data_IF_626945938183
#
_entry.id   IF_626945938183
#
_cell.length_a   1.000
_cell.length_b   1.000
_cell.length_c   1.000
_cell.angle_alpha   90.00
_cell.angle_beta   90.00
_cell.angle_gamma   90.00
#
_symmetry.space_group_name_H-M   'P 1'
#
loop_
_entity.id
_entity.type
_entity.pdbx_description
1 polymer ?
#
# COMPACT_ATOMS: atom_id res chain seq x y z
N UNK A 1 14.59 0.98 6.98
CA UNK A 1 15.58 0.75 8.38
C UNK A 1 14.77 1.02 9.63
N UNK A 2 15.10 0.39 10.22
CA UNK A 2 14.34 0.41 12.00
C UNK A 2 15.83 0.34 12.79
N UNK A 3 15.41 1.41 14.17
CA UNK A 3 16.20 1.47 15.22
C UNK A 3 16.78 0.34 15.65
N UNK A 4 16.51 -0.68 15.50
CA UNK A 4 16.97 -2.40 15.86
C UNK A 4 17.64 -2.82 15.03
N UNK A 5 18.30 -2.01 13.58
CA UNK A 5 19.25 -2.66 12.62
C UNK A 5 18.57 -3.33 11.71
N UNK A 6 17.51 -3.96 11.73
CA UNK A 6 16.79 -4.65 10.52
C UNK A 6 16.65 -3.45 9.04
N UNK A 7 17.79 -4.49 8.31
CA UNK A 7 17.82 -3.99 6.94
C UNK A 7 16.25 -4.63 6.24
N UNK A 8 15.29 -4.08 5.96
CA UNK A 8 14.05 -4.21 5.27
C UNK A 8 14.81 -4.05 3.64
N UNK A 9 14.51 -4.84 3.08
CA UNK A 9 14.76 -5.08 1.52
C UNK A 9 13.82 -4.62 1.25
N UNK A 10 13.86 -3.04 0.59
CA UNK A 10 12.57 -1.95 0.14
C UNK A 10 12.67 -2.73 -1.19
N UNK A 11 11.53 -3.20 -2.08
CA UNK A 11 11.38 -3.24 -3.63
C UNK A 11 9.45 -2.77 -3.55
N UNK A 12 9.84 -1.99 -4.48
CA UNK A 12 8.38 -1.30 -4.56
C UNK A 12 8.52 -1.34 -6.31
N UNK A 13 7.01 -1.23 -6.80
CA UNK A 13 6.34 -1.11 -7.94
C UNK A 13 4.78 -0.63 -7.38
N UNK A 14 4.55 0.93 -8.39
CA UNK A 14 3.98 1.67 -8.48
C UNK A 14 2.94 1.01 -9.47
N UNK A 15 1.44 1.23 -10.07
CA UNK A 15 0.42 1.03 -10.11
C UNK A 15 0.52 2.39 -11.05
N UNK A 16 1.04 3.72 -10.06
CA UNK A 16 1.23 4.85 -10.87
C UNK A 16 2.37 5.53 -10.85
N UNK A 17 3.11 5.12 -11.35
CA UNK A 17 4.57 5.18 -11.01
C UNK A 17 5.73 4.44 -11.84
N UNK A 18 6.99 5.20 -12.19
CA UNK A 18 8.28 4.54 -12.40
C UNK A 18 9.24 3.94 -11.32
N UNK A 19 9.55 3.28 -11.35
CA UNK A 19 11.08 2.72 -10.58
C UNK A 19 12.27 2.94 -10.87
N UNK A 20 12.64 3.80 -10.90
CA UNK A 20 14.12 3.67 -11.79
C UNK A 20 14.91 3.91 -10.58
N UNK A 21 16.59 3.37 -11.29
CA UNK A 21 17.68 3.50 -10.68
C UNK A 21 18.80 4.33 -11.03
N UNK A 22 18.68 5.25 -10.11
CA UNK A 22 19.85 6.52 -10.90
C UNK A 22 20.83 6.60 -10.01
N UNK A 23 22.16 6.71 -10.69
CA UNK A 23 23.55 7.36 -10.05
C UNK A 23 23.64 8.37 -9.68
N UNK A 24 23.79 8.32 -8.26
CA UNK A 24 23.55 9.74 -7.27
C UNK A 24 25.32 9.69 -6.85
N UNK A 25 25.87 10.93 -7.24
CA UNK A 25 26.97 11.18 -6.19
C UNK A 25 26.96 11.69 -4.83
N UNK A 26 27.18 10.77 -3.84
CA UNK A 26 27.00 10.73 -2.60
C UNK A 26 28.54 11.32 -2.16
N UNK A 27 28.46 12.09 -0.86
CA UNK A 27 29.76 13.01 -0.20
C UNK A 27 29.47 12.64 1.27
N UNK A 28 30.48 12.07 1.74
CA UNK A 28 30.00 11.70 3.46
C UNK A 28 31.71 12.03 4.07
N UNK A 29 30.74 12.95 5.11
CA UNK A 29 31.98 13.99 5.40
C UNK A 29 32.45 12.64 6.72
N UNK A 30 33.83 12.56 6.92
CA UNK A 30 34.61 11.32 7.91
C UNK A 30 35.89 12.89 8.63
N UNK A 31 35.51 13.26 10.12
CA UNK A 31 36.16 13.77 10.65
C UNK A 31 37.11 12.90 11.03
N UNK A 32 38.55 13.45 10.90
CA UNK A 32 39.50 12.90 11.13
C UNK A 32 40.78 13.67 11.18
N UNK A 33 41.83 14.10 12.48
CA UNK A 33 42.98 14.83 12.31
C UNK A 33 44.22 13.88 11.88
N UNK A 34 44.79 13.91 11.19
CA UNK A 34 46.19 13.17 10.72
C UNK A 34 47.29 12.95 12.29
N UNK A 35 47.29 14.29 12.82
CA UNK A 35 48.69 14.58 13.59
C UNK A 35 48.08 13.81 15.35
N UNK A 36 46.84 13.85 15.45
CA UNK A 36 46.40 13.46 16.50
C UNK A 36 45.32 12.17 16.50
N UNK A 37 44.96 11.57 15.69
CA UNK A 37 43.77 10.17 15.43
C UNK A 37 44.66 9.37 15.38
N UNK A 38 43.73 8.48 16.01
CA UNK A 38 44.49 6.98 15.74
C UNK A 38 43.81 6.59 14.65
N UNK A 39 44.58 6.32 13.45
CA UNK A 39 44.23 5.87 12.03
C UNK A 39 43.49 4.38 11.88
N UNK A 40 44.15 3.36 13.41
CA UNK A 40 43.30 2.47 13.12
C UNK A 40 41.84 2.13 13.52
N UNK A 41 41.95 2.50 14.14
CA UNK A 41 39.91 3.34 14.63
C UNK A 41 38.98 3.80 13.86
N UNK A 42 40.02 4.92 13.11
CA UNK A 42 38.96 5.93 12.32
C UNK A 42 39.00 4.93 10.52
N UNK A 43 40.13 3.84 10.18
CA UNK A 43 39.83 3.42 9.25
C UNK A 43 38.49 2.42 9.26
N UNK A 44 38.30 1.68 10.75
CA UNK A 44 37.20 0.15 10.87
C UNK A 44 36.26 1.32 11.65
N UNK A 45 36.10 2.14 12.05
CA UNK A 45 34.81 2.97 12.78
C UNK A 45 34.26 4.17 11.51
N UNK A 46 35.19 4.84 10.76
CA UNK A 46 34.97 6.10 10.14
C UNK A 46 34.75 5.82 8.96
N UNK A 47 35.74 5.13 7.96
CA UNK A 47 36.08 4.72 7.08
C UNK A 47 35.03 3.64 6.47
N UNK A 48 34.24 3.13 7.44
CA UNK A 48 33.48 1.50 7.36
C UNK A 48 31.98 2.15 7.06
N UNK A 49 31.67 3.65 7.43
CA UNK A 49 30.73 4.42 7.15
C UNK A 49 30.54 4.96 5.59
N UNK A 50 31.22 4.83 4.63
CA UNK A 50 31.12 4.97 3.52
C UNK A 50 31.13 4.13 2.49
N UNK A 51 31.33 3.01 3.28
CA UNK A 51 31.44 1.68 2.10
C UNK A 51 30.03 0.46 2.70
N UNK A 52 29.66 1.32 4.00
CA UNK A 52 28.00 0.44 4.82
C UNK A 52 27.33 1.31 3.92
N UNK A 53 27.12 2.82 3.13
CA UNK A 53 26.01 3.24 2.51
C UNK A 53 25.16 2.62 2.13
N UNK A 54 24.10 2.58 2.09
CA UNK A 54 22.69 1.75 0.98
C UNK A 54 22.83 1.60 -0.07
N UNK A 55 23.22 3.43 -0.65
CA UNK A 55 23.48 3.57 -2.20
C UNK A 55 24.90 2.83 -2.55
N UNK A 56 25.54 2.89 -2.19
CA UNK A 56 26.67 2.17 -2.61
C UNK A 56 26.61 0.71 -2.64
N UNK A 57 26.04 -0.21 -1.53
CA UNK A 57 25.34 -1.52 -1.76
C UNK A 57 24.42 -1.57 -3.03
N UNK A 58 23.56 -0.66 -3.15
CA UNK A 58 22.62 -0.98 -4.20
C UNK A 58 23.97 -0.98 -5.54
N UNK A 59 24.53 0.06 -6.00
CA UNK A 59 25.78 0.27 -6.70
C UNK A 59 26.59 -1.30 -7.07
N UNK A 60 27.01 -1.45 -5.92
CA UNK A 60 27.58 -3.17 -6.06
C UNK A 60 26.84 -3.99 -7.03
N UNK A 61 25.52 -4.29 -6.18
CA UNK A 61 24.12 -4.98 -6.74
C UNK A 61 23.96 -4.75 -8.26
N UNK A 62 23.79 -3.71 -8.52
CA UNK A 62 23.06 -3.30 -9.64
C UNK A 62 23.92 -3.23 -10.91
N UNK A 63 25.55 -3.36 -10.28
CA UNK A 63 26.74 -3.61 -11.46
C UNK A 63 27.09 -5.20 -11.27
N UNK A 64 27.16 -5.94 -10.75
CA UNK A 64 27.17 -7.53 -11.08
C UNK A 64 26.41 -8.32 -10.64
N UNK A 65 24.92 -7.51 -10.67
CA UNK A 65 23.95 -8.35 -11.04
C UNK A 65 24.13 -9.81 -12.12
N UNK A 66 23.89 -10.94 -11.73
CA UNK A 66 24.14 -11.93 -13.06
C UNK A 66 25.48 -11.96 -13.22
N UNK A 67 26.55 -11.61 -12.54
CA UNK A 67 27.91 -11.69 -13.09
C UNK A 67 28.10 -13.56 -12.10
N UNK A 68 29.23 -14.08 -13.18
CA UNK A 68 29.53 -15.12 -12.41
C UNK A 68 30.59 -15.47 -11.15
N UNK A 69 30.81 -14.41 -10.98
CA UNK A 69 32.17 -13.79 -10.37
C UNK A 69 31.31 -13.64 -8.63
N UNK A 70 30.08 -13.23 -8.81
CA UNK A 70 29.81 -13.25 -7.93
C UNK A 70 28.59 -14.23 -7.34
N UNK A 71 27.96 -15.44 -8.29
CA UNK A 71 27.41 -15.70 -8.15
C UNK A 71 28.12 -17.47 -8.44
N UNK A 72 28.29 -17.86 -7.26
CA UNK A 72 29.10 -19.06 -7.16
C UNK A 72 28.55 -20.53 -6.79
N UNK A 73 28.81 -20.81 -7.79
CA UNK A 73 27.87 -22.68 -7.59
C UNK A 73 28.82 -23.40 -6.09
N UNK A 74 27.39 -24.12 -5.05
CA UNK A 74 28.44 -24.53 -4.05
C UNK A 74 27.90 -26.00 -4.18
N UNK A 75 26.59 -26.53 -4.42
CA UNK A 75 25.61 -27.87 -4.13
C UNK A 75 26.56 -28.08 -2.68
N UNK A 76 26.33 -27.70 -1.24
CA UNK A 76 26.86 -27.96 -0.25
C UNK A 76 25.58 -28.44 0.83
N UNK A 77 25.53 -29.94 1.57
CA UNK A 77 24.51 -29.96 2.23
C UNK A 77 24.66 -29.28 3.68
N UNK A 78 23.45 -28.51 4.56
CA UNK A 78 23.83 -28.10 5.62
C UNK A 78 22.67 -28.46 6.44
N UNK A 79 22.62 -28.64 7.88
CA UNK A 79 21.54 -28.63 8.71
C UNK A 79 21.53 -27.86 9.91
N UNK A 80 20.16 -27.23 9.62
CA UNK A 80 19.41 -26.10 10.57
C UNK A 80 20.13 -26.44 12.11
N UNK A 81 19.85 -25.49 13.03
CA UNK A 81 20.22 -25.68 14.78
C UNK A 81 18.85 -25.64 15.16
N UNK A 82 18.60 -26.65 15.69
CA UNK A 82 17.40 -26.99 15.97
C UNK A 82 17.15 -26.24 17.35
N UNK A 83 18.32 -25.36 18.23
CA UNK A 83 18.16 -24.67 19.46
C UNK A 83 18.25 -23.28 18.79
N UNK A 84 18.76 -23.14 18.21
CA UNK A 84 18.84 -21.76 17.66
C UNK A 84 18.56 -21.57 15.62
N UNK A 85 17.53 -22.10 15.14
CA UNK A 85 16.95 -22.07 13.92
C UNK A 85 17.60 -20.96 12.63
N UNK A 86 18.67 -19.92 13.39
CA UNK A 86 19.23 -18.86 12.70
C UNK A 86 20.83 -19.01 12.73
N UNK A 87 20.65 -20.57 12.53
CA UNK A 87 22.08 -21.24 12.65
C UNK A 87 21.98 -22.10 11.57
N UNK A 88 23.13 -22.32 10.37
CA UNK A 88 23.54 -23.74 10.05
C UNK A 88 24.83 -24.21 10.15
N UNK A 89 24.64 -25.53 9.92
CA UNK A 89 26.29 -26.30 10.43
C UNK A 89 26.16 -26.47 8.51
N UNK A 90 27.43 -26.39 7.85
CA UNK A 90 27.97 -27.17 6.91
C UNK A 90 29.19 -27.36 6.67
N UNK A 91 29.63 -28.68 7.24
CA UNK A 91 31.03 -28.84 7.23
C UNK A 91 31.86 -29.09 6.21
N UNK A 92 31.20 -29.25 4.60
CA UNK A 92 31.91 -29.32 3.53
C UNK A 92 31.39 -27.67 2.88
N UNK A 93 31.20 -26.52 3.36
CA UNK A 93 31.75 -25.47 2.49
C UNK A 93 32.80 -25.37 2.83
N UNK A 94 33.71 -24.80 2.07
CA UNK A 94 35.24 -24.69 2.11
C UNK A 94 35.37 -23.06 2.77
N UNK A 95 36.61 -22.33 2.63
CA UNK A 95 36.41 -21.08 3.45
C UNK A 95 36.50 -19.89 1.96
N UNK A 96 35.31 -20.14 1.87
CA UNK A 96 34.90 -19.09 0.41
C UNK A 96 33.46 -17.91 0.89
N UNK A 97 33.27 -18.08 1.84
CA UNK A 97 32.15 -17.78 2.80
C UNK A 97 32.52 -16.57 3.71
N UNK A 98 31.98 -15.28 3.43
CA UNK A 98 32.37 -13.84 4.47
C UNK A 98 31.20 -13.29 4.77
N UNK A 99 31.20 -12.89 5.92
CA UNK A 99 29.48 -11.61 6.59
C UNK A 99 29.25 -11.22 5.36
N UNK A 100 27.99 -10.98 5.18
CA UNK A 100 27.19 -10.32 4.01
C UNK A 100 27.30 -11.22 2.90
N UNK A 101 27.80 -11.75 2.44
CA UNK A 101 27.15 -12.93 1.54
C UNK A 101 25.51 -13.51 1.79
N UNK A 102 25.18 -14.19 0.95
CA UNK A 102 23.73 -14.97 0.77
C UNK A 102 23.95 -15.87 -0.11
N UNK A 103 23.25 -16.85 1.12
CA UNK A 103 23.02 -18.01 0.27
C UNK A 103 21.70 -17.97 -0.01
N UNK A 104 21.66 -18.62 -1.38
CA UNK A 104 20.67 -19.53 -1.95
C UNK A 104 20.22 -20.96 -1.27
N UNK A 105 19.40 -21.20 -0.95
CA UNK A 105 19.19 -22.54 0.24
C UNK A 105 18.12 -22.84 -0.68
N UNK A 106 17.92 -24.44 -0.99
CA UNK A 106 16.91 -25.27 -1.39
C UNK A 106 16.72 -26.42 -0.15
N UNK A 107 15.56 -26.07 -0.13
CA UNK A 107 14.69 -27.55 0.56
C UNK A 107 13.88 -28.26 0.34
N UNK A 108 12.75 -28.91 0.98
CA UNK A 108 11.74 -30.09 0.70
C UNK A 108 10.48 -28.75 0.40
N UNK A 109 10.72 -27.42 1.43
CA UNK A 109 9.59 -26.26 1.36
C UNK A 109 9.95 -25.48 0.18
N UNK A 110 11.15 -25.65 -0.58
CA UNK A 110 11.06 -24.88 -1.53
C UNK A 110 12.43 -23.89 -1.31
N UNK A 111 12.70 -22.87 -2.39
CA UNK A 111 14.48 -21.75 -2.30
C UNK A 111 13.77 -20.80 -1.53
N UNK A 112 15.13 -20.04 -0.62
CA UNK A 112 14.95 -19.69 0.18
C UNK A 112 16.59 -19.22 0.24
N UNK A 113 16.35 -17.63 0.67
CA UNK A 113 18.11 -16.68 0.43
C UNK A 113 18.04 -16.01 1.90
N UNK A 114 19.38 -16.25 2.49
CA UNK A 114 19.84 -15.81 3.66
C UNK A 114 21.33 -14.95 3.86
N UNK A 115 20.97 -14.24 4.11
CA UNK A 115 21.99 -13.43 4.11
C UNK A 115 23.28 -14.22 5.72
N UNK A 116 24.69 -14.33 5.18
CA UNK A 116 25.21 -14.37 6.70
C UNK A 116 25.45 -13.36 7.07
N UNK A 117 25.52 -13.81 8.54
CA UNK A 117 25.81 -12.39 9.51
C UNK A 117 26.89 -12.93 10.04
N UNK A 118 26.96 -13.78 10.49
CA UNK A 118 28.77 -14.36 11.40
C UNK A 118 29.16 -15.29 10.58
N UNK A 119 30.15 -16.05 10.71
CA UNK A 119 31.03 -17.24 10.39
C UNK A 119 31.75 -16.94 11.52
N UNK A 120 31.72 -18.90 12.03
CA UNK A 120 31.82 -19.68 13.30
C UNK A 120 32.58 -21.04 12.59
N UNK A 121 33.57 -20.75 12.42
CA UNK A 121 34.52 -22.02 11.50
C UNK A 121 33.17 -22.82 10.48
N UNK A 122 32.45 -23.48 10.25
CA UNK A 122 31.47 -24.31 9.83
C UNK A 122 30.11 -23.96 10.09
N UNK A 123 30.16 -23.36 11.00
CA UNK A 123 28.16 -22.41 11.62
C UNK A 123 28.82 -21.33 11.16
N UNK A 124 27.14 -20.89 10.42
CA UNK A 124 26.80 -19.93 9.83
C UNK A 124 25.47 -18.97 10.92
N UNK A 125 25.67 -18.24 11.18
CA UNK A 125 24.71 -16.63 11.53
C UNK A 125 23.97 -16.57 10.72
N UNK A 126 22.70 -16.45 10.12
CA UNK A 126 22.04 -16.22 9.05
C UNK A 126 21.00 -15.06 9.78
N UNK A 127 20.21 -14.32 8.84
CA UNK A 127 19.45 -13.09 9.25
C UNK A 127 18.00 -13.72 9.31
N UNK A 128 17.74 -14.65 8.82
CA UNK A 128 16.69 -15.27 8.97
C UNK A 128 16.69 -16.78 9.39
N UNK A 129 15.17 -17.41 10.33
CA UNK A 129 15.31 -18.37 10.76
C UNK A 129 15.24 -19.63 9.39
N UNK A 130 15.93 -21.21 9.67
CA UNK A 130 15.73 -22.00 8.69
C UNK A 130 14.92 -23.10 9.42
N UNK A 131 13.90 -23.52 8.65
CA UNK A 131 13.07 -24.67 9.42
C UNK A 131 13.47 -25.85 9.04
N UNK A 132 14.72 -26.33 8.14
CA UNK A 132 14.60 -27.20 7.93
C UNK A 132 16.03 -27.71 7.39
N UNK A 133 16.49 -28.88 6.79
CA UNK A 133 17.47 -29.27 6.51
C UNK A 133 17.44 -28.84 5.00
N UNK A 134 18.99 -28.87 4.15
CA UNK A 134 18.79 -28.35 3.09
C UNK A 134 20.24 -28.41 1.96
N UNK A 135 20.11 -27.57 1.06
CA UNK A 135 21.80 -27.60 0.19
C UNK A 135 21.80 -26.03 -0.07
N UNK A 136 23.02 -25.71 0.31
CA UNK A 136 23.23 -24.20 -0.22
C UNK A 136 23.75 -24.82 -1.70
N UNK A 137 22.80 -24.06 -2.25
CA UNK A 137 22.87 -23.82 -3.88
C UNK A 137 24.22 -23.13 -4.34
N UNK A 138 24.16 -22.05 -4.29
CA UNK A 138 24.58 -21.13 -4.84
C UNK A 138 25.00 -19.66 -3.39
N UNK A 139 26.54 -19.33 -3.63
CA UNK A 139 26.42 -18.09 -3.02
C UNK A 139 26.69 -16.95 -3.14
N UNK A 140 25.76 -16.16 -3.21
CA UNK A 140 26.32 -14.75 -3.94
C UNK A 140 27.14 -14.08 -2.79
N UNK A 141 28.25 -13.61 -3.37
CA UNK A 141 28.75 -12.34 -3.23
C UNK A 141 28.25 -11.19 -2.73
N UNK A 142 28.16 -10.37 -1.38
CA UNK A 142 27.78 -9.44 -0.75
C UNK A 142 28.77 -8.15 -0.64
N UNK A 143 29.04 -7.09 -0.61
CA UNK A 143 30.05 -6.39 -0.73
C UNK A 143 30.16 -6.26 1.11
N UNK A 144 30.87 -6.59 1.23
CA UNK A 144 31.88 -6.63 1.97
C UNK A 144 31.98 -4.83 2.98
N UNK A 145 31.18 -4.96 3.95
CA UNK A 145 31.51 -3.93 4.74
C UNK A 145 32.36 -3.28 5.96
N UNK A 146 33.38 -4.50 6.15
CA UNK A 146 34.44 -4.48 7.20
C UNK A 146 35.67 -4.87 6.34
N UNK A 147 37.00 -3.96 7.10
CA UNK A 147 38.29 -4.42 6.58
C UNK A 147 39.04 -5.73 7.43
N UNK A 148 39.77 -6.24 6.64
CA UNK A 148 40.48 -7.29 7.25
C UNK A 148 41.58 -6.80 7.66
N UNK A 149 42.42 -7.54 8.65
CA UNK A 149 43.57 -6.69 8.90
C UNK A 149 44.52 -6.14 7.43
N UNK A 150 45.01 -7.02 6.88
CA UNK A 150 45.95 -6.84 5.61
C UNK A 150 45.03 -5.17 4.92
N UNK A 151 43.79 -5.60 5.01
CA UNK A 151 42.97 -4.02 4.33
C UNK A 151 43.13 -2.93 5.03
N UNK A 152 43.24 -3.47 5.95
CA UNK A 152 43.51 -2.11 7.42
C UNK A 152 45.26 -1.83 7.14
N UNK A 153 45.98 -2.64 7.29
CA UNK A 153 47.31 -2.32 7.14
C UNK A 153 47.36 -1.51 5.71
N UNK A 154 47.08 -2.32 4.26
CA UNK A 154 47.49 -1.32 3.11
C UNK A 154 46.66 0.40 2.99
N UNK A 155 45.93 0.51 3.74
CA UNK A 155 44.83 1.75 3.56
C UNK A 155 45.62 2.69 4.79
N UNK A 156 45.96 1.81 5.82
CA UNK A 156 46.72 2.61 6.98
C UNK A 156 48.00 3.64 6.35
N UNK A 157 48.91 2.75 5.05
CA UNK A 157 49.58 3.36 4.47
C UNK A 157 49.09 4.82 4.25
N UNK A 158 48.25 5.00 3.39
CA UNK A 158 47.83 6.11 2.91
C UNK A 158 47.18 7.27 3.68
N UNK A 159 46.61 7.26 4.76
CA UNK A 159 46.11 7.67 6.09
C UNK A 159 46.98 8.19 6.83
N UNK A 160 47.66 7.40 7.17
CA UNK A 160 49.16 8.06 7.78
C UNK A 160 50.48 8.91 6.55
N UNK A 161 49.61 9.09 5.56
CA UNK A 161 50.90 9.29 5.38
C UNK A 161 50.96 11.28 4.82
N UNK A 162 52.04 11.76 5.44
CA UNK A 162 51.85 12.98 5.61
C UNK A 162 52.10 13.72 3.84
N UNK A 163 51.95 13.00 2.66
CA UNK A 163 51.99 13.67 1.43
C UNK A 163 50.64 13.99 0.92
N UNK A 164 50.04 11.89 1.29
CA UNK A 164 48.98 11.81 0.03
C UNK A 164 47.55 12.51 0.64
N UNK A 165 46.55 13.66 0.20
CA UNK A 165 46.10 14.13 0.26
C UNK A 165 44.92 13.40 -0.03
N UNK A 166 44.68 12.73 -1.30
CA UNK A 166 43.54 11.49 -1.89
C UNK A 166 44.13 10.18 -1.99
N UNK A 167 43.10 9.22 -1.17
CA UNK A 167 43.47 7.91 -2.06
C UNK A 167 41.92 7.28 -2.49
N UNK A 168 41.81 6.22 -3.25
CA UNK A 168 41.00 5.47 -3.90
C UNK A 168 40.98 3.85 -3.49
N UNK A 169 39.78 3.42 -2.76
CA UNK A 169 40.06 2.09 -2.59
C UNK A 169 39.13 1.56 -3.34
N UNK A 170 38.75 0.36 -3.90
CA UNK A 170 37.72 -0.56 -5.22
C UNK A 170 37.44 -1.67 -4.26
N UNK A 171 36.84 -2.13 -4.14
CA UNK A 171 35.91 -3.67 -4.19
C UNK A 171 36.12 -4.14 -5.84
N UNK A 172 37.04 -5.91 -5.51
CA UNK A 172 37.54 -5.74 -6.89
C UNK A 172 37.68 -7.45 -6.62
N UNK A 173 37.98 -8.36 -7.51
CA UNK A 173 38.26 -10.12 -7.45
C UNK A 173 39.77 -9.94 -6.82
N UNK A 174 40.44 -10.79 -5.63
CA UNK A 174 41.46 -10.84 -5.49
C UNK A 174 42.17 -11.23 -6.83
N UNK A 175 43.67 -10.73 -6.93
CA UNK A 175 44.54 -11.52 -7.44
C UNK A 175 44.59 -13.20 -7.55
N UNK A 176 44.76 -13.22 -9.03
CA UNK A 176 44.91 -14.88 -9.14
C UNK A 176 43.82 -15.81 -8.75
N UNK A 177 42.67 -14.75 -7.88
CA UNK A 177 41.32 -15.76 -7.55
C UNK A 177 40.17 -15.69 -8.91
N UNK A 178 38.85 -16.41 -8.63
CA UNK A 178 37.95 -16.13 -9.63
C UNK A 178 36.69 -15.77 -8.71
N UNK A 179 36.46 -16.06 -7.63
CA UNK A 179 35.28 -15.48 -6.88
C UNK A 179 35.56 -14.92 -5.64
N UNK A 180 36.97 -14.58 -5.24
CA UNK A 180 36.79 -14.12 -3.89
C UNK A 180 37.18 -12.90 -4.03
N UNK A 181 36.72 -11.70 -3.35
CA UNK A 181 36.31 -10.14 -3.25
C UNK A 181 37.19 -9.72 -2.25
N UNK A 182 37.71 -8.68 -2.67
CA UNK A 182 38.72 -7.68 -0.95
C UNK A 182 38.61 -6.64 -1.54
N UNK A 183 38.74 -5.36 -0.75
CA UNK A 183 39.54 -4.21 -0.59
C UNK A 183 40.44 -4.09 -0.95
N UNK A 184 40.76 -3.52 -1.95
CA UNK A 184 42.46 -3.14 -2.93
C UNK A 184 42.14 -0.96 -2.80
N UNK A 185 43.44 -1.24 -2.65
CA UNK A 185 43.97 0.57 -2.79
C UNK A 185 44.07 0.29 -4.70
N UNK A 186 43.39 1.42 -5.11
CA UNK A 186 44.10 1.78 -6.51
C UNK A 186 45.03 2.85 -6.61
N UNK A 187 46.25 2.07 -7.08
CA UNK A 187 47.76 2.40 -7.99
C UNK A 187 47.62 2.85 -9.30
N UNK A 188 46.64 2.55 -10.02
CA UNK A 188 46.72 2.67 -11.32
C UNK A 188 46.00 4.22 -11.74
N UNK A 189 46.59 4.99 -13.09
CA UNK A 189 45.99 6.27 -12.74
C UNK A 189 44.68 6.32 -13.40
N UNK A 190 43.69 6.97 -13.13
CA UNK A 190 42.55 6.87 -13.49
C UNK A 190 41.37 6.53 -12.86
N UNK A 191 39.73 6.30 -13.22
CA UNK A 191 39.21 6.27 -12.13
C UNK A 191 38.53 4.81 -12.87
N UNK A 192 38.52 4.04 -11.45
CA UNK A 192 38.39 2.21 -11.03
C UNK A 192 37.36 1.97 -12.25
N UNK A 193 37.24 0.88 -12.56
CA UNK A 193 35.60 1.02 -13.55
C UNK A 193 35.34 0.16 -12.29
N UNK A 194 35.65 -0.66 -11.20
CA UNK A 194 34.43 -1.38 -10.39
C UNK A 194 34.17 -0.38 -9.43
N UNK A 195 33.21 -0.61 -8.38
CA UNK A 195 33.07 0.35 -7.44
C UNK A 195 33.74 0.53 -6.22
N UNK A 196 33.99 1.73 -5.90
CA UNK A 196 34.96 2.32 -6.09
C UNK A 196 34.86 3.37 -5.17
N UNK A 197 35.37 3.81 -4.21
CA UNK A 197 35.19 5.03 -2.78
C UNK A 197 36.50 6.03 -2.79
N UNK A 198 36.58 7.39 -3.30
CA UNK A 198 37.48 8.43 -3.42
C UNK A 198 37.80 9.04 -2.41
N UNK A 199 38.64 9.19 -1.26
CA UNK A 199 38.78 9.82 -0.07
C UNK A 199 39.71 10.97 -0.08
N UNK A 200 39.13 12.38 0.18
CA UNK A 200 40.03 13.08 -0.23
C UNK A 200 39.94 13.54 0.96
N UNK A 201 41.28 14.26 1.89
CA UNK A 201 41.75 14.88 3.18
C UNK A 201 41.90 16.36 2.99
N UNK A 202 40.72 17.22 3.61
CA UNK A 202 40.77 18.55 3.92
C UNK A 202 41.77 18.83 5.21
N UNK A 203 42.63 19.52 5.15
CA UNK A 203 43.05 19.49 6.42
C UNK A 203 42.68 20.86 6.88
N UNK A 204 42.26 21.35 8.12
CA UNK A 204 41.31 22.20 8.88
C UNK A 204 42.69 23.15 9.30
N UNK A 205 42.44 24.46 9.32
CA UNK A 205 43.07 25.66 10.63
C UNK A 205 43.32 24.99 11.87
N UNK A 206 42.19 24.34 12.10
CA UNK A 206 41.68 23.93 13.79
C UNK A 206 41.75 22.30 13.71
N UNK A 207 41.86 21.74 14.74
CA UNK A 207 42.09 20.15 15.16
C UNK A 207 40.80 19.70 14.32
N UNK A 208 39.55 20.39 14.89
CA UNK A 208 38.15 19.84 14.40
C UNK A 208 37.57 20.33 13.20
N UNK A 209 38.70 20.76 12.25
CA UNK A 209 38.30 21.27 11.16
C UNK A 209 38.93 20.22 10.41
N UNK A 210 39.83 19.69 10.33
CA UNK A 210 40.09 18.57 9.30
C UNK A 210 39.40 17.30 9.41
N UNK A 211 39.30 16.96 7.85
CA UNK A 211 38.46 16.25 7.83
C UNK A 211 38.69 15.10 6.52
N UNK A 212 38.47 14.18 6.38
CA UNK A 212 38.33 13.09 4.58
C UNK A 212 36.70 13.40 3.99
N UNK A 213 36.59 13.62 2.77
CA UNK A 213 35.24 13.59 2.29
C UNK A 213 35.15 12.31 1.47
N UNK A 214 34.82 11.46 2.04
CA UNK A 214 34.54 9.92 1.01
C UNK A 214 33.78 10.28 0.42
N UNK A 215 33.83 10.01 -1.28
CA UNK A 215 33.04 10.16 -2.37
C UNK A 215 32.79 8.81 -3.54
N UNK A 216 31.72 8.98 -3.85
CA UNK A 216 31.24 7.70 -4.71
C UNK A 216 30.09 7.67 -5.42
N UNK A 217 30.10 7.10 -6.35
CA UNK A 217 28.29 6.90 -7.54
C UNK A 217 27.54 5.76 -6.70
N UNK A 218 26.72 6.10 -6.12
CA UNK A 218 25.52 5.00 -5.31
C UNK A 218 24.82 5.19 -6.49
N UNK A 219 23.89 3.93 -5.87
CA UNK A 219 22.35 3.86 -6.99
C UNK A 219 21.53 4.15 -5.94
N UNK A 220 21.08 5.03 -6.44
CA UNK A 220 19.23 5.47 -5.68
C UNK A 220 18.65 5.05 -6.31
N UNK A 221 17.66 4.40 -5.35
CA UNK A 221 15.72 3.86 -5.78
C UNK A 221 15.00 4.78 -5.55
N UNK A 222 14.54 5.40 -7.10
CA UNK A 222 13.54 5.84 -6.68
C UNK A 222 12.14 5.77 -6.87
N UNK A 223 11.31 6.35 -6.36
CA UNK A 223 9.77 6.37 -7.19
C UNK A 223 9.32 7.25 -7.40
N UNK A 224 9.31 7.05 -8.54
CA UNK A 224 8.09 8.38 -9.03
C UNK A 224 6.84 8.00 -8.86
N UNK A 225 5.99 8.91 -8.12
CA UNK A 225 4.19 7.93 -8.76
C UNK A 225 3.99 9.73 -9.37
N UNK A 226 2.67 9.22 -10.22
CA UNK A 226 2.05 10.14 -10.82
C UNK A 226 1.15 10.86 -9.53
N UNK A 227 1.09 10.54 -8.75
CA UNK A 227 -0.04 11.09 -7.63
C UNK A 227 0.74 11.33 -6.20
N UNK A 228 0.25 11.73 -5.68
CA UNK A 228 0.83 11.76 -4.07
C UNK A 228 0.43 10.60 -2.97
N UNK A 229 1.92 9.68 -3.40
CA UNK A 229 1.61 8.78 -2.23
C UNK A 229 1.87 9.61 -0.81
N UNK A 230 1.39 9.52 -0.18
CA UNK A 230 1.30 9.29 1.55
C UNK A 230 1.91 8.14 2.59
N UNK A 231 3.20 7.98 3.17
CA UNK A 231 3.26 7.50 3.58
C UNK A 231 3.15 7.67 5.17
N UNK A 232 2.76 6.51 5.69
CA UNK A 232 2.08 6.51 7.02
C UNK A 232 3.09 5.94 7.93
N UNK A 233 3.82 6.16 8.94
CA UNK A 233 4.87 5.83 9.84
C UNK A 233 4.14 5.91 11.16
N UNK A 234 3.96 4.73 11.97
CA UNK A 234 3.48 5.02 13.36
C UNK A 234 4.39 3.40 14.00
N UNK A 235 5.50 4.14 14.82
CA UNK A 235 6.26 3.22 15.53
C UNK A 235 5.44 2.35 16.84
N UNK A 236 4.43 3.30 17.05
CA UNK A 236 3.90 2.45 18.29
C UNK A 236 2.08 2.42 18.64
N UNK A 237 1.95 2.91 17.47
CA UNK A 237 0.09 3.35 17.83
C UNK A 237 -0.48 2.37 15.72
N UNK A 238 -1.30 1.47 15.77
CA UNK A 238 -1.87 0.78 15.25
C UNK A 238 -2.46 1.73 14.52
N UNK A 239 -2.05 2.18 12.98
CA UNK A 239 -2.90 3.26 12.39
C UNK A 239 -4.20 2.52 11.60
N UNK A 240 -5.21 2.70 12.49
CA UNK A 240 -6.82 2.08 11.85
C UNK A 240 -6.71 2.60 10.48
N UNK A 241 -7.06 2.33 9.46
CA UNK A 241 -6.98 2.35 8.32
C UNK A 241 -8.47 2.93 7.90
N UNK A 242 -9.34 3.00 8.95
CA UNK A 242 -10.57 2.85 8.46
C UNK A 242 -11.31 3.95 7.27
N UNK A 243 -10.73 4.40 6.55
CA UNK A 243 -11.46 5.17 5.42
C UNK A 243 -10.98 5.08 3.83
N UNK A 244 -9.99 3.88 4.26
CA UNK A 244 -9.20 3.85 2.46
C UNK A 244 -8.72 2.28 2.27
N UNK A 245 -8.87 1.65 3.49
CA UNK A 245 -8.41 0.16 3.52
C UNK A 245 -7.35 0.12 2.26
N UNK A 246 -6.02 0.87 2.27
CA UNK A 246 -5.34 0.72 1.45
C UNK A 246 -4.14 -0.35 2.25
N UNK A 247 -4.21 -0.78 3.40
CA UNK A 247 -3.38 -1.47 3.75
C UNK A 247 -3.59 -2.83 3.84
N UNK A 248 -4.73 -3.28 3.23
CA UNK A 248 -5.22 -4.99 2.50
C UNK A 248 -5.54 -4.89 1.34
N UNK A 249 -5.24 -3.90 0.50
CA UNK A 249 -4.90 -3.91 -0.97
C UNK A 249 -3.75 -3.91 -1.38
N UNK A 250 -2.47 -3.47 -0.86
CA UNK A 250 -1.64 -3.45 -1.35
C UNK A 250 -0.70 -4.58 -0.77
N UNK A 251 -0.75 -5.47 -1.46
CA UNK A 251 0.48 -6.83 -1.16
C UNK A 251 1.81 -6.60 -1.66
N UNK A 252 2.96 -6.13 -1.32
CA UNK A 252 4.15 -6.66 -2.00
C UNK A 252 5.09 -7.49 -2.17
N UNK A 253 4.79 -8.05 -3.25
CA UNK A 253 5.19 -9.11 -3.71
C UNK A 253 7.21 -9.40 -4.31
N UNK A 254 7.79 -9.86 -4.04
CA UNK A 254 9.77 -9.92 -4.24
C UNK A 254 10.01 -11.07 -4.55
N UNK A 255 9.96 -10.94 -6.26
CA UNK A 255 10.75 -11.75 -6.72
C UNK A 255 12.41 -11.20 -7.27
N UNK A 256 13.41 -12.52 -7.17
CA UNK A 256 14.37 -11.94 -8.08
C UNK A 256 14.26 -12.78 -9.92
N UNK A 257 15.02 -12.02 -10.60
CA UNK A 257 15.25 -12.39 -11.74
C UNK A 257 16.21 -13.32 -11.67
N UNK A 258 16.24 -14.76 -12.11
CA UNK A 258 17.55 -15.10 -12.42
C UNK A 258 17.43 -15.72 -13.83
N UNK A 259 18.44 -15.29 -13.73
CA UNK A 259 19.17 -15.54 -15.60
C UNK A 259 19.17 -16.80 -16.01
N UNK A 260 17.94 -17.13 -17.14
CA UNK A 260 18.32 -18.17 -17.90
C UNK A 260 16.79 -19.24 -16.92
N UNK A 261 16.27 -19.01 -16.11
CA UNK A 261 14.94 -19.48 -15.71
C UNK A 261 13.86 -19.13 -16.31
N UNK A 262 13.09 -20.51 -16.87
CA UNK A 262 11.90 -20.81 -17.49
C UNK A 262 10.90 -20.16 -16.35
N UNK A 263 10.11 -18.83 -16.52
CA UNK A 263 9.52 -18.55 -14.86
C UNK A 263 8.53 -19.67 -15.13
N UNK A 264 8.48 -20.64 -14.14
CA UNK A 264 7.20 -21.27 -14.16
C UNK A 264 6.16 -20.12 -13.22
N UNK A 265 4.98 -19.90 -14.22
CA UNK A 265 3.63 -18.95 -13.72
C UNK A 265 3.93 -18.83 -12.24
N UNK A 266 3.30 -17.71 -11.96
CA UNK A 266 2.79 -17.41 -10.68
C UNK A 266 1.77 -18.06 -10.53
N UNK A 267 1.68 -19.03 -9.55
CA UNK A 267 0.18 -19.62 -8.84
C UNK A 267 0.88 -20.41 -7.36
N UNK A 268 0.10 -19.69 -6.61
CA UNK A 268 -0.35 -20.51 -5.39
C UNK A 268 -0.93 -21.14 -5.78
N UNK A 269 -1.10 -22.49 -4.98
CA UNK A 269 -2.34 -23.50 -5.12
C UNK A 269 -3.03 -22.96 -5.07
N UNK A 270 -3.70 -22.02 -4.10
CA UNK A 270 -4.93 -21.27 -3.82
C UNK A 270 -4.84 -19.93 -4.77
N UNK A 271 -5.88 -19.65 -5.59
CA UNK A 271 -5.88 -18.51 -6.25
C UNK A 271 -5.84 -17.30 -6.01
N UNK A 272 -4.91 -16.40 -6.04
CA UNK A 272 -4.85 -15.16 -5.18
C UNK A 272 -5.78 -14.42 -6.14
N UNK A 273 -6.92 -13.56 -5.15
CA UNK A 273 -7.93 -12.49 -5.92
C UNK A 273 -6.98 -10.92 -5.94
N UNK A 274 -7.16 -10.63 -7.27
CA UNK A 274 -6.72 -9.06 -7.46
C UNK A 274 -7.97 -8.35 -8.22
N UNK A 275 -7.89 -7.04 -7.71
CA UNK A 275 -8.99 -5.45 -7.72
C UNK A 275 -8.75 -5.77 -9.35
N UNK A 276 -9.21 -6.01 -10.77
CA UNK A 276 -8.97 -5.40 -11.57
C UNK A 276 -9.19 -3.86 -12.30
N UNK A 277 -10.40 -3.58 -11.29
CA UNK A 277 -10.60 -1.86 -11.66
C UNK A 277 -11.87 -1.93 -10.84
N UNK A 278 -12.77 -0.70 -10.67
CA UNK A 278 -13.63 -0.16 -10.12
C UNK A 278 -14.37 0.66 -10.94
N UNK A 279 -15.51 0.70 -10.93
CA UNK A 279 -16.12 2.03 -11.84
C UNK A 279 -17.45 2.43 -11.31
N UNK A 280 -17.89 3.58 -11.60
CA UNK A 280 -19.57 4.07 -10.80
C UNK A 280 -20.57 3.62 -11.69
N UNK A 281 -21.72 3.45 -10.84
CA UNK A 281 -23.01 2.97 -11.22
C UNK A 281 -23.38 4.23 -12.12
N UNK A 282 -23.45 4.59 -13.61
CA UNK A 282 -24.51 5.56 -14.15
C UNK A 282 -25.53 5.13 -15.30
N UNK A 283 -25.70 6.15 -15.86
CA UNK A 283 -26.98 5.99 -17.31
C UNK A 283 -27.91 4.77 -16.29
N UNK A 284 -27.81 5.27 -14.81
CA UNK A 284 -29.07 3.97 -14.87
C UNK A 284 -30.43 4.04 -14.94
N UNK A 285 -31.41 2.96 -14.93
CA UNK A 285 -32.96 3.27 -15.57
C UNK A 285 -33.84 2.33 -15.18
N UNK A 286 -34.66 2.89 -14.73
CA UNK A 286 -35.34 1.27 -14.81
C UNK A 286 -35.81 0.55 -16.01
N UNK A 287 -35.72 -0.93 -15.67
CA UNK A 287 -36.03 -1.57 -16.80
C UNK A 287 -37.43 -2.14 -17.39
N UNK A 288 -37.87 -2.97 -15.76
CA UNK A 288 -39.37 -3.32 -15.75
C UNK A 288 -39.51 -3.18 -14.55
N UNK A 289 -40.53 -3.32 -13.98
CA UNK A 289 -41.62 -2.97 -12.94
C UNK A 289 -40.58 -3.31 -11.19
N UNK A 290 -39.48 -4.27 -11.17
CA UNK A 290 -38.60 -4.39 -9.87
C UNK A 290 -37.08 -4.24 -10.59
N UNK A 291 -37.07 -4.10 -11.61
CA UNK A 291 -35.52 -4.15 -12.33
C UNK A 291 -34.75 -2.82 -12.81
N UNK A 292 -33.25 -2.99 -12.85
CA UNK A 292 -32.67 -1.51 -13.76
C UNK A 292 -32.06 -2.09 -14.88
N UNK A 293 -31.25 -1.17 -15.44
CA UNK A 293 -30.32 -1.35 -16.26
C UNK A 293 -29.48 0.19 -15.79
N UNK A 294 -27.89 -0.43 -16.24
CA UNK A 294 -26.69 0.77 -15.93
C UNK A 294 -25.52 0.73 -16.50
N UNK A 295 -24.49 1.89 -16.61
CA UNK A 295 -23.60 1.23 -17.27
C UNK A 295 -22.47 1.27 -15.76
N UNK A 296 -21.33 0.62 -16.26
CA UNK A 296 -20.04 0.81 -15.62
C UNK A 296 -19.14 1.35 -16.49
N UNK A 297 -18.31 2.65 -16.37
CA UNK A 297 -17.77 2.57 -17.40
C UNK A 297 -16.20 3.11 -16.80
N UNK A 298 -15.25 2.30 -17.11
CA UNK A 298 -14.04 1.64 -16.89
C UNK A 298 -12.93 3.03 -17.18
N UNK A 299 -13.22 3.55 -18.42
CA UNK A 299 -12.42 4.64 -18.81
C UNK A 299 -11.81 5.88 -17.74
N UNK A 300 -10.37 5.54 -17.84
CA UNK A 300 -9.41 6.49 -16.88
C UNK A 300 -9.65 6.12 -15.28
N UNK A 301 -10.57 4.54 -15.29
CA UNK A 301 -10.32 3.79 -13.68
C UNK A 301 -8.85 3.31 -13.31
N UNK A 302 -7.67 2.94 -14.53
CA UNK A 302 -6.14 2.23 -14.04
C UNK A 302 -6.92 0.78 -14.56
N UNK A 303 -8.26 0.32 -14.56
CA UNK A 303 -8.73 -0.94 -15.17
C UNK A 303 -8.01 -1.58 -16.29
N UNK A 304 -7.40 -0.58 -17.24
CA UNK A 304 -7.02 -1.63 -18.73
C UNK A 304 -5.81 -1.52 -18.13
N UNK A 305 -4.66 -0.68 -17.81
CA UNK A 305 -3.64 -1.29 -17.17
C UNK A 305 -3.20 -2.04 -16.06
N UNK A 306 -4.54 -2.89 -15.59
CA UNK A 306 -4.38 -3.62 -14.76
C UNK A 306 -4.51 -5.39 -15.01
N UNK A 307 -5.55 -5.18 -16.59
CA UNK A 307 -6.05 -5.76 -17.10
C UNK A 307 -5.07 -6.64 -17.80
N UNK A 308 -4.61 -5.66 -18.43
CA UNK A 308 -3.10 -5.83 -19.48
C UNK A 308 -1.96 -6.37 -18.58
N UNK A 309 -1.63 -6.00 -17.38
CA UNK A 309 -1.09 -7.20 -16.39
C UNK A 309 -1.32 -8.31 -16.34
N UNK A 310 -2.95 -8.13 -16.07
CA UNK A 310 -3.27 -9.70 -15.59
C UNK A 310 -2.89 -10.28 -16.72
N UNK A 311 -3.37 -10.23 -18.35
CA UNK A 311 -3.17 -11.17 -19.17
C UNK A 311 -2.08 -11.03 -20.01
N UNK A 312 -0.89 -10.65 -19.26
CA UNK A 312 0.32 -10.77 -19.76
C UNK A 312 1.34 -11.94 -19.53
N UNK A 313 1.03 -13.03 -20.16
CA UNK A 313 1.41 -14.47 -19.65
C UNK A 313 3.24 -14.29 -19.80
N UNK A 314 3.57 -13.25 -20.33
CA UNK A 314 5.34 -13.08 -20.33
C UNK A 314 5.83 -13.06 -18.99
N UNK A 315 5.03 -12.11 -18.06
CA UNK A 315 5.04 -12.23 -16.69
C UNK A 315 4.88 -13.64 -15.78
N UNK A 316 4.56 -14.57 -16.50
CA UNK A 316 4.09 -15.79 -15.48
C UNK A 316 2.20 -15.70 -14.84
N UNK A 317 1.35 -14.66 -15.09
CA UNK A 317 0.28 -14.69 -14.66
C UNK A 317 -0.58 -15.86 -15.54
N UNK A 318 -1.03 -16.78 -15.05
CA UNK A 318 -1.61 -17.78 -16.10
C UNK A 318 -3.78 -18.50 -15.23
N UNK A 319 -4.15 -18.85 -16.56
CA UNK A 319 -5.35 -19.34 -15.57
C UNK A 319 -6.49 -18.64 -14.59
N UNK A 320 -6.38 -17.21 -15.82
CA UNK A 320 -6.96 -15.66 -14.88
C UNK A 320 -8.98 -16.11 -14.84
N UNK A 321 -9.78 -15.80 -13.96
CA UNK A 321 -10.77 -16.04 -14.08
C UNK A 321 -11.05 -14.87 -13.96
N UNK A 322 -12.12 -14.48 -14.21
CA UNK A 322 -13.08 -13.14 -14.05
C UNK A 322 -13.97 -12.77 -13.38
N UNK A 323 -14.31 -12.17 -12.74
CA UNK A 323 -15.80 -12.07 -12.29
C UNK A 323 -16.26 -10.73 -11.25
N UNK A 324 -17.51 -9.76 -11.62
CA UNK A 324 -18.34 -8.92 -11.21
C UNK A 324 -18.50 -8.49 -9.92
N UNK A 325 -18.58 -7.79 -9.33
CA UNK A 325 -19.80 -7.69 -7.99
C UNK A 325 -20.11 -6.26 -8.32
N UNK A 326 -21.34 -6.11 -7.81
CA UNK A 326 -22.25 -4.81 -7.59
C UNK A 326 -21.71 -4.25 -5.79
N UNK A 327 -20.89 -3.28 -5.59
CA UNK A 327 -21.27 -3.17 -4.61
C UNK A 327 -21.66 -2.02 -4.16
N UNK A 328 -22.46 -1.93 -2.64
CA UNK A 328 -23.11 -0.66 -2.02
C UNK A 328 -22.36 0.30 -1.23
N UNK A 329 -23.17 1.50 -1.33
CA UNK A 329 -22.38 2.68 0.02
C UNK A 329 -21.91 1.89 0.99
N UNK A 330 -22.67 0.95 1.33
CA UNK A 330 -22.13 0.29 2.98
C UNK A 330 -21.09 -1.12 2.80
N UNK A 331 -20.47 -1.13 1.80
CA UNK A 331 -19.27 -1.89 1.57
C UNK A 331 -20.25 -3.10 1.22
N UNK A 332 -20.98 -3.76 1.40
CA UNK A 332 -21.79 -5.38 0.73
C UNK A 332 -21.76 -5.32 -0.62
N UNK A 333 -20.89 -6.55 -1.01
CA UNK A 333 -20.82 -6.95 -2.74
C UNK A 333 -22.02 -7.99 -2.53
N UNK A 334 -22.42 -7.58 -3.89
CA UNK A 334 -23.11 -8.69 -4.64
C UNK A 334 -22.89 -9.47 -5.86
N UNK A 335 -22.22 -10.24 -6.18
CA UNK A 335 -21.94 -11.05 -7.01
C UNK A 335 -22.54 -11.03 -8.14
N UNK A 336 -21.98 -10.87 -9.37
CA UNK A 336 -22.69 -10.51 -10.78
C UNK A 336 -22.61 -11.85 -11.87
N UNK A 337 -23.60 -12.24 -12.06
CA UNK A 337 -23.69 -13.45 -13.00
C UNK A 337 -23.04 -12.91 -14.49
N UNK A 338 -22.12 -13.53 -15.70
CA UNK A 338 -21.93 -12.91 -16.78
C UNK A 338 -23.47 -12.74 -17.40
N UNK A 339 -24.17 -13.16 -17.21
CA UNK A 339 -25.65 -12.98 -17.71
C UNK A 339 -26.49 -11.15 -17.61
N UNK A 340 -25.79 -10.89 -16.23
CA UNK A 340 -26.39 -9.70 -15.82
C UNK A 340 -25.08 -8.89 -16.95
N UNK A 341 -24.30 -8.62 -17.59
CA UNK A 341 -23.34 -8.11 -18.01
C UNK A 341 -23.96 -8.09 -19.94
N UNK A 342 -24.48 -7.45 -20.47
CA UNK A 342 -25.98 -7.27 -21.61
C UNK A 342 -24.61 -6.80 -22.64
N UNK A 343 -24.07 -5.94 -22.48
CA UNK A 343 -22.64 -5.39 -23.60
C UNK A 343 -21.37 -5.21 -22.79
N UNK A 344 -20.31 -4.97 -23.50
CA UNK A 344 -20.31 -6.42 -24.69
C UNK A 344 -20.54 -7.49 -24.67
N UNK A 345 -21.07 -8.09 -25.75
CA UNK A 345 -21.39 -9.38 -26.14
C UNK A 345 -20.33 -10.48 -26.20
N UNK A 346 -18.98 -10.24 -26.32
CA UNK A 346 -18.28 -11.51 -26.13
C UNK A 346 -17.69 -11.58 -25.15
N UNK A 347 -16.94 -12.50 -25.06
CA UNK A 347 -16.59 -13.09 -23.55
C UNK A 347 -15.32 -11.87 -23.01
N UNK A 348 -14.49 -11.93 -23.77
CA UNK A 348 -13.32 -10.81 -23.86
C UNK A 348 -13.98 -9.76 -23.52
N UNK A 349 -14.95 -9.06 -24.35
CA UNK A 349 -15.33 -7.66 -23.98
C UNK A 349 -16.09 -7.55 -22.61
N UNK A 350 -16.52 -8.44 -22.06
CA UNK A 350 -17.63 -8.68 -20.41
C UNK A 350 -16.79 -8.05 -19.80
N UNK A 351 -15.50 -8.29 -19.65
CA UNK A 351 -14.28 -7.87 -18.71
C UNK A 351 -14.46 -6.56 -17.98
N UNK A 352 -13.78 -5.42 -18.84
CA UNK A 352 -14.11 -4.17 -18.55
C UNK A 352 -14.82 -3.56 -20.18
N UNK A 353 -14.92 -4.17 -21.00
CA UNK A 353 -15.41 -3.43 -22.19
C UNK A 353 -14.44 -3.32 -23.23
N UNK A 354 -13.90 -4.44 -23.28
CA UNK A 354 -12.78 -4.55 -24.23
C UNK A 354 -13.16 -5.01 -25.88
N UNK A 355 -14.34 -4.64 -25.71
CA UNK A 355 -15.24 -4.76 -27.55
C UNK A 355 -16.05 -3.65 -27.54
N UNK A 356 -16.30 -3.16 -28.81
CA UNK A 356 -17.39 -2.46 -29.38
C UNK A 356 -17.99 -2.96 -30.05
N UNK A 357 -18.89 -4.23 -29.76
CA UNK A 357 -19.97 -5.22 -30.92
C UNK A 357 -21.06 -4.09 -30.67
N UNK A 358 -21.63 -3.45 -30.13
CA UNK A 358 -23.20 -2.80 -30.19
C UNK A 358 -22.84 -0.98 -29.94
N UNK A 359 -21.50 -0.72 -30.33
CA UNK A 359 -21.50 1.00 -30.44
C UNK A 359 -21.17 1.47 -28.84
N UNK A 360 -20.81 0.90 -27.88
CA UNK A 360 -20.84 0.92 -26.09
C UNK A 360 -19.48 1.35 -25.87
N UNK A 361 -19.11 1.48 -26.85
CA UNK A 361 -17.21 2.04 -26.53
C UNK A 361 -16.65 1.20 -25.95
N UNK A 362 -15.32 1.53 -25.92
CA UNK A 362 -14.22 0.51 -25.27
C UNK A 362 -14.48 1.13 -23.80
N UNK A 363 -13.64 -0.07 -23.10
CA UNK A 363 -13.96 0.97 -21.68
C UNK A 363 -15.27 0.71 -20.61
N UNK A 364 -16.08 0.17 -21.60
CA UNK A 364 -17.78 0.19 -21.07
C UNK A 364 -18.43 -1.21 -21.08
N UNK A 365 -19.22 -1.30 -19.52
CA UNK A 365 -20.38 -2.50 -19.56
C UNK A 365 -21.29 -1.63 -19.62
N UNK A 366 -22.44 -2.54 -20.30
CA UNK A 366 -24.23 -2.19 -19.96
C UNK A 366 -24.39 -3.41 -19.32
N UNK A 367 -24.66 -3.14 -18.03
CA UNK A 367 -25.38 -4.14 -17.11
C UNK A 367 -26.92 -4.19 -16.88
N UNK A 368 -27.68 -5.03 -16.69
CA UNK A 368 -28.90 -5.44 -15.93
C UNK A 368 -29.34 -6.50 -15.34
N UNK A 369 -29.84 -5.82 -14.54
CA UNK A 369 -30.79 -6.47 -13.40
C UNK A 369 -32.21 -6.57 -13.29
N UNK A 370 -32.70 -7.59 -13.51
CA UNK A 370 -34.43 -8.26 -14.16
C UNK A 370 -35.25 -7.86 -12.96
N UNK A 371 -34.32 -8.72 -11.44
CA UNK A 371 -34.73 -8.01 -10.18
C UNK A 371 -34.19 -7.44 -9.21
N UNK A 372 -34.35 -6.82 -8.59
CA UNK A 372 -33.70 -5.85 -7.48
C UNK A 372 -33.81 -6.31 -6.41
N UNK A 373 -34.85 -7.42 -5.95
CA UNK A 373 -35.07 -8.05 -4.68
C UNK A 373 -34.10 -8.48 -3.92
N UNK A 374 -33.35 -8.85 -4.35
CA UNK A 374 -32.03 -9.90 -3.67
C UNK A 374 -30.76 -8.61 -3.46
N UNK A 375 -30.85 -7.35 -3.93
CA UNK A 375 -30.08 -6.24 -3.50
C UNK A 375 -30.71 -5.38 -2.25
N UNK A 376 -29.61 -5.62 -1.24
CA UNK A 376 -30.37 -5.26 -0.03
C UNK A 376 -29.25 -3.89 0.18
N UNK A 377 -29.81 -3.15 1.35
CA UNK A 377 -28.62 -1.92 1.97
C UNK A 377 -28.88 -2.25 3.64
N UNK A 378 -27.50 -2.03 4.53
CA UNK A 378 -27.52 -2.32 6.14
C UNK A 378 -28.02 -0.81 6.65
N UNK A 379 -28.57 -0.39 5.43
CA UNK A 379 -28.88 0.96 6.02
C UNK A 379 -30.22 1.46 6.52
N UNK A 380 -30.99 1.88 7.57
CA UNK A 380 -31.74 1.83 7.94
C UNK A 380 -32.80 3.61 7.48
N UNK A 381 -32.08 4.13 6.55
CA UNK A 381 -32.12 5.30 6.07
C UNK A 381 -32.84 5.30 4.59
N UNK A 382 -33.88 5.20 4.36
CA UNK A 382 -34.37 5.42 3.68
C UNK A 382 -34.08 6.72 2.76
N UNK A 383 -33.53 6.04 1.49
CA UNK A 383 -33.75 7.23 0.47
C UNK A 383 -34.49 8.63 0.70
N UNK A 384 -33.57 9.60 0.68
CA UNK A 384 -34.72 10.89 0.87
C UNK A 384 -35.40 10.89 -0.60
N UNK A 385 -36.72 11.11 -0.94
CA UNK A 385 -37.36 10.83 -2.01
C UNK A 385 -37.77 9.62 -2.98
N UNK A 386 -37.42 8.44 -1.67
CA UNK A 386 -38.03 7.52 -2.54
C UNK A 386 -39.23 6.45 -2.23
N UNK A 387 -40.12 6.28 -3.31
CA UNK A 387 -41.39 5.62 -2.87
C UNK A 387 -41.41 4.32 -2.21
N UNK A 388 -41.76 4.72 -0.97
CA UNK A 388 -41.67 3.18 0.10
C UNK A 388 -43.20 2.94 0.13
N UNK A 389 -43.53 1.22 0.53
CA UNK A 389 -44.62 0.57 0.17
C UNK A 389 -45.16 0.81 1.67
N UNK A 390 -46.01 0.99 1.83
CA UNK A 390 -47.00 1.40 2.97
C UNK A 390 -46.86 0.41 4.07
N UNK A 391 -46.07 1.05 5.13
CA UNK A 391 -45.71 0.22 6.23
C UNK A 391 -47.18 0.11 7.76
N UNK A 392 -47.22 -0.87 8.45
CA UNK A 392 -48.44 -0.70 9.77
C UNK A 392 -47.10 -0.09 10.76
N UNK A 393 -46.14 0.52 10.30
CA UNK A 393 -45.29 0.88 11.96
C UNK A 393 -46.07 2.47 12.28
N UNK A 394 -45.85 2.90 13.50
CA UNK A 394 -46.68 3.99 13.65
C UNK A 394 -44.95 4.83 14.35
N UNK A 395 -45.03 6.15 13.25
CA UNK A 395 -43.72 6.50 14.33
C UNK A 395 -44.06 8.15 15.29
N UNK A 396 -43.85 7.56 16.65
CA UNK A 396 -44.44 8.63 17.39
C UNK A 396 -43.01 10.11 17.51
N UNK A 397 -43.22 11.10 17.52
CA UNK A 397 -42.44 12.25 17.66
C UNK A 397 -41.31 12.14 18.52
N UNK A 398 -40.17 12.66 18.94
CA UNK A 398 -39.06 12.39 19.75
C UNK A 398 -39.04 13.37 20.92
N UNK A 399 -40.13 14.12 21.07
CA UNK A 399 -40.80 15.29 22.14
C UNK A 399 -42.23 15.44 22.00
N UNK A 400 -42.62 15.89 22.56
CA UNK A 400 -43.90 16.67 22.66
C UNK A 400 -43.69 18.11 22.17
N UNK A 401 -44.61 18.12 21.43
CA UNK A 401 -45.00 19.45 20.88
C UNK A 401 -46.05 20.39 21.20
N UNK A 402 -46.00 21.75 21.77
CA UNK A 402 -46.64 22.75 22.38
C UNK A 402 -47.73 22.94 21.25
N UNK A 403 -49.38 22.76 21.90
CA UNK A 403 -50.07 23.55 21.27
C UNK A 403 -50.17 24.90 21.66
N UNK A 404 -50.99 25.97 20.89
CA UNK A 404 -50.87 26.91 21.47
C UNK A 404 -52.49 27.25 21.58
N UNK A 405 -53.28 27.69 22.03
CA UNK A 405 -54.77 28.14 21.49
C UNK A 405 -54.86 29.75 21.74
N UNK A 406 -55.93 30.66 20.75
CA UNK A 406 -56.01 31.15 20.87
C UNK A 406 -57.03 32.07 22.27
N UNK A 407 -56.45 32.55 23.18
CA UNK A 407 -57.14 32.92 24.15
C UNK A 407 -56.14 34.33 25.28
N UNK A 408 -56.79 34.67 25.77
CA UNK A 408 -56.11 35.92 26.52
C UNK A 408 -55.04 35.69 27.92
N UNK A 409 -54.27 35.45 28.17
CA UNK A 409 -53.60 34.88 29.06
C UNK A 409 -54.27 34.92 30.50
N UNK A 410 -54.76 33.95 31.15
CA UNK A 410 -55.88 33.98 32.01
C UNK A 410 -57.53 33.60 32.21
N UNK A 411 -57.88 33.37 30.87
CA UNK A 411 -59.29 33.14 30.58
C UNK A 411 -59.12 31.87 30.87
N UNK A 412 -58.90 30.90 31.80
CA UNK A 412 -59.35 29.29 32.28
C UNK A 412 -60.89 29.45 32.31
N UNK A 413 -61.72 29.61 31.02
CA UNK A 413 -62.98 29.28 30.88
C UNK A 413 -62.87 28.02 30.06
N UNK A 414 -63.57 27.07 30.72
CA UNK A 414 -64.15 25.59 30.25
C UNK A 414 -63.82 25.42 28.94
N UNK A 415 -62.72 25.06 28.69
CA UNK A 415 -61.95 24.55 26.98
C UNK A 415 -62.58 23.44 26.32
N UNK A 416 -63.76 23.99 26.15
CA UNK A 416 -65.60 23.01 25.19
C UNK A 416 -64.81 22.92 24.18
N UNK A 417 -64.37 21.91 23.55
CA UNK A 417 -63.99 21.12 21.98
C UNK A 417 -63.85 22.35 20.79
N UNK A 418 -64.02 23.91 20.85
CA UNK A 418 -64.72 24.68 20.03
C UNK A 418 -63.47 25.86 19.41
N UNK A 419 -62.38 26.19 20.34
CA UNK A 419 -61.44 26.86 20.41
C UNK A 419 -60.31 26.66 19.31
N UNK A 420 -60.40 27.34 18.42
CA UNK A 420 -59.20 27.27 17.40
C UNK A 420 -57.54 27.25 17.86
N UNK A 421 -57.06 25.70 17.74
CA UNK A 421 -55.51 25.52 18.49
C UNK A 421 -54.68 25.53 17.44
N UNK A 422 -53.87 25.91 17.48
CA UNK A 422 -52.58 26.00 16.43
C UNK A 422 -51.15 25.89 17.21
N UNK A 423 -50.00 25.12 16.23
CA UNK A 423 -49.06 25.02 16.36
C UNK A 423 -48.21 24.93 15.16
N UNK A 424 -47.02 25.72 15.28
CA UNK A 424 -45.69 26.62 14.02
C UNK A 424 -44.58 25.68 14.51
N UNK A 425 -44.43 24.78 13.15
CA UNK A 425 -43.57 23.72 13.48
C UNK A 425 -42.67 24.25 11.97
N UNK A 426 -41.05 24.39 12.23
CA UNK A 426 -40.12 24.80 11.26
C UNK A 426 -39.83 23.36 10.37
N UNK A 427 -39.55 23.25 9.00
CA UNK A 427 -38.99 22.19 8.45
C UNK A 427 -38.17 21.73 8.97
N UNK A 428 -36.74 22.68 9.91
CA UNK A 428 -35.73 21.81 10.42
C UNK A 428 -36.27 21.27 11.68
N UNK A 429 -37.34 21.56 12.16
CA UNK A 429 -38.14 21.05 13.95
C UNK A 429 -38.71 20.00 13.21
N UNK A 430 -39.19 19.65 12.20
CA UNK A 430 -39.94 18.48 11.66
C UNK A 430 -38.67 17.34 11.41
N UNK A 431 -37.42 17.49 11.03
CA UNK A 431 -36.35 16.76 11.03
C UNK A 431 -35.87 16.42 12.42
N UNK A 432 -35.89 17.42 13.00
CA UNK A 432 -35.65 17.18 14.72
C UNK A 432 -36.38 16.70 15.41
N UNK A 433 -37.92 16.11 15.53
CA UNK A 433 -38.72 15.39 16.00
C UNK A 433 -39.28 14.18 15.60
N UNK A 434 -37.94 13.89 14.30
CA UNK A 434 -37.87 12.27 14.44
C UNK A 434 -38.81 12.41 13.00
N UNK A 435 -39.56 13.20 12.20
CA UNK A 435 -40.26 13.11 10.90
C UNK A 435 -39.34 12.14 9.92
N UNK A 436 -40.51 11.01 8.97
CA UNK A 436 -39.35 10.32 8.28
C UNK A 436 -40.42 10.44 6.69
N UNK A 437 -40.01 10.88 5.97
CA UNK A 437 -40.65 11.39 4.58
C UNK A 437 -40.36 12.48 3.93
N UNK A 438 -40.72 13.06 2.37
CA UNK A 438 -40.33 14.44 2.48
C UNK A 438 -41.07 15.24 3.10
N UNK A 439 -40.79 16.51 3.45
CA UNK A 439 -41.56 17.28 4.02
C UNK A 439 -41.73 18.33 2.86
N UNK A 440 -43.45 18.50 2.70
CA UNK A 440 -43.93 19.55 1.57
C UNK A 440 -45.59 19.62 1.84
N UNK A 441 -45.64 20.62 1.32
CA UNK A 441 -47.04 21.36 1.31
C UNK A 441 -48.18 19.76 1.26
N UNK A 442 -47.75 19.47 -0.01
CA UNK A 442 -48.68 18.20 -1.14
C UNK A 442 -49.01 17.28 0.21
N UNK A 443 -47.74 17.00 1.06
CA UNK A 443 -47.99 15.66 1.77
C UNK A 443 -48.84 15.69 2.90
N UNK A 444 -48.71 17.16 3.72
CA UNK A 444 -49.71 17.26 4.14
C UNK A 444 -50.91 17.95 4.27
N UNK A 445 -51.31 18.15 3.05
CA UNK A 445 -52.28 18.23 2.42
C UNK A 445 -53.26 17.07 1.88
N UNK A 446 -52.58 15.86 1.81
CA UNK A 446 -52.89 15.12 1.77
C UNK A 446 -52.99 14.13 3.50
N UNK A 447 -52.23 14.16 3.97
CA UNK A 447 -52.53 13.71 5.25
C UNK A 447 -53.22 14.22 6.35
N UNK A 448 -53.71 15.26 6.20
CA UNK A 448 -55.11 16.17 6.78
C UNK A 448 -56.24 15.41 6.62
N UNK A 449 -56.40 14.25 5.41
CA UNK A 449 -57.71 13.70 4.98
C UNK A 449 -57.46 11.84 5.03
N UNK A 450 -55.87 11.28 5.59
CA UNK A 450 -56.16 9.89 5.55
C UNK A 450 -55.22 9.74 6.47
N UNK A 451 -55.08 10.38 8.03
CA UNK A 451 -54.61 9.61 8.65
C UNK A 451 -53.11 9.19 8.68
N UNK A 452 -52.01 9.67 7.32
CA UNK A 452 -50.92 9.20 7.97
C UNK A 452 -50.30 10.09 8.81
N UNK A 453 -50.79 11.72 9.32
CA UNK A 453 -49.98 12.66 10.13
C UNK A 453 -51.19 13.26 11.00
N UNK A 454 -51.11 12.80 12.33
CA UNK A 454 -52.00 12.96 13.24
C UNK A 454 -51.61 13.81 14.46
N UNK A 455 -51.93 14.61 15.11
CA UNK A 455 -51.89 14.84 16.65
C UNK A 455 -52.13 14.17 17.82
N UNK A 456 -51.47 13.48 18.74
CA UNK A 456 -51.92 12.50 19.42
C UNK A 456 -52.08 13.01 20.92
N UNK A 457 -52.55 13.15 22.14
CA UNK A 457 -52.95 14.02 23.33
C UNK A 457 -52.09 12.90 23.94
N UNK A 458 -51.06 13.33 24.58
CA UNK A 458 -50.24 12.34 25.54
C UNK A 458 -50.96 11.82 27.00
N UNK A 459 -52.04 12.46 27.17
CA UNK A 459 -53.07 12.14 28.71
C UNK A 459 -54.32 11.77 27.86
N UNK A 460 -54.84 11.20 27.28
CA UNK A 460 -55.50 9.94 26.95
C UNK A 460 -55.38 9.66 25.62
N UNK A 461 -54.46 9.78 24.96
CA UNK A 461 -53.87 8.95 23.83
C UNK A 461 -55.37 9.48 22.69
N UNK A 462 -56.23 10.67 22.20
CA UNK A 462 -56.84 10.91 21.56
C UNK A 462 -56.19 11.20 20.36
N UNK A 463 -56.69 11.08 19.61
CA UNK A 463 -55.45 11.52 17.87
C UNK A 463 -56.70 12.27 17.24
N UNK A 464 -55.94 13.48 16.67
CA UNK A 464 -56.55 14.14 15.47
C UNK A 464 -56.01 14.21 14.51
N UNK A 465 -56.78 14.53 13.14
CA UNK A 465 -56.37 13.96 11.91
C UNK A 465 -56.98 15.16 11.20
N UNK A 466 -58.16 15.61 11.38
CA UNK A 466 -58.48 17.03 10.61
C UNK A 466 -57.93 18.08 11.11
N UNK A 467 -57.25 18.53 10.17
CA UNK A 467 -55.80 19.92 10.09
C UNK A 467 -56.62 20.81 9.08
N UNK A 468 -56.04 22.01 9.22
CA UNK A 468 -55.92 22.99 8.52
C UNK A 468 -54.62 23.04 8.78
N UNK A 469 -53.93 22.99 7.31
CA UNK A 469 -51.95 23.25 6.92
C UNK A 469 -52.05 24.50 6.22
N UNK A 470 -51.24 25.24 6.84
CA UNK A 470 -51.01 26.74 6.14
C UNK A 470 -49.58 26.77 6.34
N UNK A 471 -49.02 26.88 5.35
CA UNK A 471 -47.68 27.11 4.99
C UNK A 471 -47.26 28.70 5.15
N UNK A 472 -46.30 29.25 5.64
CA UNK A 472 -45.82 30.67 6.31
C UNK A 472 -44.60 30.41 4.99
N UNK A 473 -44.38 31.43 4.12
CA UNK A 473 -43.43 31.77 3.19
C UNK A 473 -42.55 32.43 3.61
N UNK A 474 -42.70 33.78 4.61
CA UNK A 474 -42.21 34.96 4.63
C UNK A 474 -40.61 34.70 5.40
N UNK A 475 -39.26 35.11 4.78
CA UNK A 475 -38.32 35.23 5.53
C UNK A 475 -38.53 36.68 6.55
N UNK A 476 -38.42 36.32 7.69
CA UNK A 476 -38.56 37.34 8.62
C UNK A 476 -37.69 38.00 8.34
N UNK A 477 -37.10 39.16 7.41
CA UNK A 477 -36.10 40.17 6.91
C UNK A 477 -36.16 40.79 8.24
N UNK A 478 -35.28 40.63 9.30
CA UNK A 478 -34.68 41.71 10.15
C UNK A 478 -34.18 42.88 9.04
N UNK A 479 -34.08 44.03 9.50
CA UNK A 479 -33.44 45.12 9.16
C UNK A 479 -33.24 45.76 10.54
#
# INVERSE_FOLDING_TARGET
>A
DDVLGHHSNLSVTGSDGSVFVEDETIKIPLSYNKLQGNSDNFIRNELTKAIKHPSFLNSFFHKYRGDVSILVPLARNYTYDTSNQMKILAPTVANVVSEGDIFELSSLSGTTWAKVMEVSGTTYTLNKAIQENGTIVNVVRGLRTKFTEAEVIAIKTKVDSSTEETFTIKYAIKTGETNLWEWQLHTIAGTPTECHVVFNYSSGIRDNESEYVATFTGKKIAFESRDQVKFFYGNTTDVIDNETNLSTRDAIYLNYLTTGGTSSGFGTATGDAITIGQAPVTNSAIYNTVGAEFDAVFQYTGARESYEFAENSALGVSGTAYTHSLISPDGLEYPLLASHIIAPTSASGKIIGDATDLGDGIDKLQLRIDDLSTITSLNSTIGLDSPVTASSETNTSLTNVTINFDGEPGDIKTLANADSSFTTISTSDLTTLGFKGKISLDYFNTASTSSNWVFRDNSDAAEQNDMVVTFDSVPNEYT
#
